data_IF_337622174766
#
_entry.id   IF_337622174766
#
_cell.length_a   1.000
_cell.length_b   1.000
_cell.length_c   1.000
_cell.angle_alpha   90.00
_cell.angle_beta   90.00
_cell.angle_gamma   90.00
#
_symmetry.space_group_name_H-M   'P 1'
#
loop_
_entity.id
_entity.type
_entity.pdbx_description
1 polymer ?
#
# COMPACT_ATOMS: atom_id res chain seq x y z
N UNK A 1 18.31 -49.08 8.27
CA UNK A 1 17.15 -49.14 7.46
C UNK A 1 16.92 -47.31 7.93
N UNK A 2 17.61 -46.31 6.75
CA UNK A 2 17.52 -45.02 7.11
C UNK A 2 16.79 -44.57 6.37
N UNK A 3 15.49 -43.97 6.17
CA UNK A 3 14.67 -43.36 4.97
C UNK A 3 14.77 -41.85 5.21
N UNK A 4 15.19 -41.68 3.67
CA UNK A 4 15.67 -40.15 3.37
C UNK A 4 14.57 -39.88 3.13
N UNK A 5 14.32 -38.74 3.86
CA UNK A 5 12.95 -37.94 4.13
C UNK A 5 13.43 -36.71 3.01
N UNK A 6 12.51 -36.77 1.61
CA UNK A 6 13.32 -35.72 0.35
C UNK A 6 12.48 -34.23 1.02
N UNK A 7 13.54 -33.00 1.34
CA UNK A 7 13.34 -31.93 0.90
C UNK A 7 12.57 -31.58 0.19
N UNK A 8 10.74 -31.77 -0.21
CA UNK A 8 10.35 -30.63 -1.36
C UNK A 8 10.91 -29.44 -1.17
N UNK A 9 12.02 -29.49 -2.42
CA UNK A 9 11.55 -27.78 -3.03
C UNK A 9 10.93 -27.16 -3.16
N UNK A 10 11.21 -25.80 -2.61
CA UNK A 10 9.65 -24.52 -2.47
C UNK A 10 9.46 -24.81 -4.05
N UNK A 11 8.25 -24.77 -4.31
CA UNK A 11 7.50 -24.48 -5.73
C UNK A 11 7.83 -23.19 -6.32
N UNK A 12 8.59 -22.70 -7.11
CA UNK A 12 8.76 -21.64 -7.86
C UNK A 12 7.49 -20.95 -8.17
N UNK A 13 6.95 -19.62 -7.08
CA UNK A 13 5.84 -19.18 -7.48
C UNK A 13 6.23 -18.10 -8.82
N UNK A 14 5.50 -18.72 -10.22
CA UNK A 14 5.94 -17.89 -11.05
C UNK A 14 5.82 -16.40 -11.18
N UNK A 15 6.78 -15.44 -11.56
CA UNK A 15 6.36 -14.44 -11.35
C UNK A 15 4.97 -13.58 -11.93
N UNK A 16 4.35 -13.12 -11.17
CA UNK A 16 3.04 -12.49 -11.66
C UNK A 16 3.07 -11.88 -12.98
N UNK A 17 2.40 -12.32 -13.88
CA UNK A 17 2.69 -11.84 -15.43
C UNK A 17 2.18 -9.74 -15.58
N UNK A 18 2.73 -9.57 -15.90
CA UNK A 18 1.89 -8.08 -16.07
C UNK A 18 0.36 -7.87 -16.42
N UNK A 19 -0.44 -7.38 -15.91
CA UNK A 19 -1.84 -7.30 -16.50
C UNK A 19 -1.88 -5.62 -16.45
N UNK A 20 -2.40 -5.32 -17.99
CA UNK A 20 -2.99 -4.64 -18.23
C UNK A 20 -3.69 -3.47 -17.48
N UNK A 21 -3.58 -2.06 -17.20
CA UNK A 21 -4.32 -1.35 -16.45
C UNK A 21 -6.10 -1.38 -17.03
N UNK A 22 -6.35 -1.05 -15.89
CA UNK A 22 -8.09 -0.62 -16.18
C UNK A 22 -7.82 0.56 -16.89
N UNK A 23 -9.42 0.72 -17.57
CA UNK A 23 -9.35 2.07 -18.28
C UNK A 23 -9.57 3.31 -17.48
N UNK A 24 -9.89 3.34 -16.05
CA UNK A 24 -10.12 4.06 -15.02
C UNK A 24 -8.80 4.22 -14.40
N UNK A 25 -7.87 3.15 -14.11
CA UNK A 25 -6.58 3.32 -13.49
C UNK A 25 -5.49 4.17 -14.83
N UNK A 26 -5.81 3.57 -16.21
CA UNK A 26 -4.75 3.90 -17.14
C UNK A 26 -4.92 5.47 -17.67
N UNK A 27 -6.55 6.27 -17.14
CA UNK A 27 -6.82 7.51 -17.52
C UNK A 27 -6.11 8.53 -16.44
N UNK A 28 -5.65 7.42 -15.03
CA UNK A 28 -4.97 8.21 -13.72
C UNK A 28 -3.40 8.09 -14.18
N UNK A 29 -2.91 7.06 -14.90
CA UNK A 29 -1.87 7.40 -15.27
C UNK A 29 -1.53 7.94 -16.02
N UNK A 30 -2.40 8.19 -17.02
CA UNK A 30 -1.87 9.75 -18.17
C UNK A 30 -1.87 10.85 -17.69
N UNK A 31 -2.84 10.98 -17.02
CA UNK A 31 -2.90 12.37 -16.23
C UNK A 31 -2.12 12.29 -14.68
N UNK A 32 -1.81 11.55 -14.65
CA UNK A 32 -0.06 11.85 -13.48
C UNK A 32 0.80 12.18 -14.36
N UNK A 33 1.20 11.47 -15.30
CA UNK A 33 2.56 11.55 -16.27
C UNK A 33 2.59 12.73 -16.56
N UNK A 34 1.51 13.78 -16.86
CA UNK A 34 1.88 15.20 -17.50
C UNK A 34 2.41 15.88 -16.38
N UNK A 35 2.06 15.31 -14.95
CA UNK A 35 2.45 15.77 -14.02
C UNK A 35 2.90 15.47 -12.76
N UNK A 36 4.06 14.74 -13.11
CA UNK A 36 4.61 13.43 -12.45
C UNK A 36 4.50 13.84 -10.60
N UNK A 37 5.44 15.23 -10.65
CA UNK A 37 5.56 15.39 -9.30
C UNK A 37 3.92 15.96 -8.11
N UNK A 38 2.71 15.74 -8.72
CA UNK A 38 1.55 16.32 -8.59
C UNK A 38 1.06 15.11 -7.72
N UNK A 39 0.44 15.49 -5.93
CA UNK A 39 0.11 14.95 -4.94
C UNK A 39 -1.73 14.33 -5.70
N UNK A 40 -1.96 15.04 -6.92
CA UNK A 40 -3.41 15.38 -6.62
C UNK A 40 -4.63 13.92 -6.68
N UNK A 41 -3.27 12.84 -6.51
CA UNK A 41 -4.26 11.56 -6.66
C UNK A 41 -4.07 10.56 -5.10
N UNK A 42 -3.08 11.43 -4.37
CA UNK A 42 -2.87 11.00 -3.13
C UNK A 42 -4.43 11.22 -2.22
N UNK A 43 -5.26 10.36 -2.02
CA UNK A 43 -6.45 10.22 -0.97
C UNK A 43 -5.71 9.79 0.45
N UNK A 44 -5.97 10.34 1.46
CA UNK A 44 -5.95 10.15 3.07
C UNK A 44 -6.97 10.31 3.56
N UNK A 45 -7.36 9.34 4.80
CA UNK A 45 -7.67 9.13 5.77
C UNK A 45 -7.26 8.76 7.25
N UNK A 46 -8.30 9.27 8.31
CA UNK A 46 -7.28 9.13 9.63
C UNK A 46 -8.72 8.52 10.46
N UNK A 47 -8.56 7.17 11.05
CA UNK A 47 -9.53 6.34 11.99
C UNK A 47 -8.86 6.73 13.49
N UNK A 48 -10.00 7.23 13.74
CA UNK A 48 -10.06 7.53 15.30
C UNK A 48 -10.05 6.25 16.19
N UNK A 49 -9.25 5.96 16.99
CA UNK A 49 -8.88 4.58 17.92
C UNK A 49 -9.14 4.82 19.37
N UNK A 50 -9.89 5.01 20.48
CA UNK A 50 -10.25 5.30 21.43
C UNK A 50 -9.94 4.08 22.39
N UNK A 51 -9.36 3.88 23.57
CA UNK A 51 -9.35 2.66 24.22
C UNK A 51 -8.12 2.13 24.41
N UNK A 52 -7.41 0.75 25.24
CA UNK A 52 -6.45 0.21 25.06
C UNK A 52 -5.90 -0.10 23.77
N UNK A 53 -5.26 0.07 22.99
CA UNK A 53 -4.32 -0.55 21.64
C UNK A 53 -3.70 -0.81 22.13
N UNK A 54 -3.72 -2.61 21.74
CA UNK A 54 -2.09 -2.97 21.45
C UNK A 54 -1.32 -2.92 19.85
N UNK A 55 -0.49 -1.97 20.24
CA UNK A 55 0.33 -1.94 19.01
C UNK A 55 0.87 -2.76 17.97
N UNK A 56 1.14 -3.93 18.44
CA UNK A 56 1.72 -4.93 18.00
C UNK A 56 1.18 -5.19 17.13
N UNK A 57 -0.29 -6.26 18.26
CA UNK A 57 -1.29 -6.58 17.28
C UNK A 57 -2.24 -6.21 16.17
N UNK A 58 -1.72 -4.26 16.02
CA UNK A 58 -2.46 -3.67 15.32
C UNK A 58 -1.53 -3.50 14.14
N UNK A 59 -0.74 -3.88 14.28
CA UNK A 59 0.45 -3.92 13.11
C UNK A 59 0.10 -4.94 12.54
N UNK A 60 0.16 -6.37 13.24
CA UNK A 60 0.37 -7.87 12.86
C UNK A 60 -1.34 -7.95 11.84
N UNK A 61 -2.43 -7.19 12.20
CA UNK A 61 -3.42 -7.22 11.69
C UNK A 61 -3.57 -6.40 10.35
N UNK A 62 -3.13 -4.91 10.82
CA UNK A 62 -2.43 -4.12 9.60
C UNK A 62 -1.29 -4.97 7.83
N UNK A 63 -0.55 -5.32 8.68
CA UNK A 63 0.12 -6.22 7.94
C UNK A 63 -0.09 -7.29 7.15
N UNK A 64 -1.33 -8.27 7.84
CA UNK A 64 -1.80 -9.02 7.16
C UNK A 64 -3.22 -8.59 6.16
N UNK A 65 -3.56 -7.71 6.64
CA UNK A 65 -4.43 -7.08 5.38
C UNK A 65 -3.80 -6.51 4.36
N UNK A 66 -2.63 -5.77 4.58
CA UNK A 66 -1.71 -5.73 3.20
C UNK A 66 -1.48 -6.47 2.50
N UNK A 67 -1.00 -7.85 3.12
CA UNK A 67 -0.77 -9.03 2.32
C UNK A 67 -2.19 -9.89 1.86
N UNK A 68 -3.18 -9.28 2.30
CA UNK A 68 -4.13 -10.17 1.48
C UNK A 68 -4.87 -9.09 0.28
N UNK A 69 -4.24 -8.09 0.29
CA UNK A 69 -5.17 -7.07 -0.75
C UNK A 69 -3.77 -6.94 -1.99
N UNK A 70 -3.95 -7.59 -2.93
CA UNK A 70 -2.99 -7.59 -4.13
C UNK A 70 -3.05 -6.37 -5.19
N UNK A 71 -4.17 -5.01 -5.10
CA UNK A 71 -4.02 -4.01 -5.29
C UNK A 71 -3.11 -2.71 -4.34
N UNK A 72 -2.61 -2.82 -3.20
CA UNK A 72 -1.71 -2.68 -2.33
C UNK A 72 -0.03 -2.91 -2.75
N UNK A 73 0.07 -4.24 -3.49
CA UNK A 73 1.33 -4.59 -4.07
C UNK A 73 1.88 -4.41 -5.43
N UNK A 74 0.25 -3.53 -6.35
CA UNK A 74 0.89 -3.02 -7.39
C UNK A 74 1.34 -1.94 -7.58
N UNK A 75 2.25 -2.11 -8.59
CA UNK A 75 3.34 -0.81 -9.43
C UNK A 75 2.49 -0.96 -11.08
N UNK A 76 3.50 0.51 -11.89
CA UNK A 76 2.72 0.53 -13.15
C UNK A 76 4.15 0.11 -13.62
N UNK A 77 4.21 -1.00 -14.89
CA UNK A 77 5.28 -1.34 -15.30
C UNK A 77 4.49 -0.28 -16.91
N UNK A 78 5.70 1.08 -17.21
CA UNK A 78 5.21 1.69 -18.37
C UNK A 78 6.48 0.94 -19.20
N UNK A 79 6.00 -0.02 -20.60
CA UNK A 79 6.68 -0.73 -21.54
C UNK A 79 6.85 0.81 -22.29
N UNK A 80 7.63 1.67 -21.83
CA UNK A 80 8.06 2.83 -23.31
C UNK A 80 8.71 2.14 -24.82
N UNK A 81 8.47 2.17 -25.66
CA UNK A 81 9.23 1.83 -26.78
C UNK A 81 10.69 1.59 -27.05
N UNK A 82 11.01 2.08 -25.75
CA UNK A 82 13.16 1.78 -25.09
C UNK A 82 13.04 1.12 -24.37
N UNK A 83 12.47 0.27 -23.67
CA UNK A 83 12.40 -0.34 -22.54
C UNK A 83 13.58 -1.50 -22.83
N UNK A 84 14.40 -1.81 -22.72
CA UNK A 84 15.55 -2.36 -22.30
C UNK A 84 15.41 -3.96 -22.80
N UNK A 85 14.37 -4.43 -22.58
CA UNK A 85 14.42 -5.78 -22.61
C UNK A 85 13.16 -6.25 -23.97
N UNK A 86 12.68 -4.66 -24.80
CA UNK A 86 11.99 -5.18 -25.78
C UNK A 86 12.38 -6.25 -26.83
N UNK A 87 11.59 -7.52 -26.95
CA UNK A 87 11.97 -8.19 -28.14
C UNK A 87 11.96 -7.94 -29.37
N UNK A 88 13.43 -7.40 -30.07
CA UNK A 88 13.12 -7.37 -31.07
C UNK A 88 12.09 -8.19 -32.67
N UNK A 89 11.09 -7.31 -32.83
CA UNK A 89 10.25 -7.50 -33.93
C UNK A 89 8.82 -7.63 -33.44
N UNK A 90 8.72 -7.26 -31.82
CA UNK A 90 7.08 -7.34 -31.70
C UNK A 90 6.42 -5.42 -32.42
N UNK A 91 5.94 -5.84 -33.57
CA UNK A 91 5.82 -4.27 -34.09
C UNK A 91 4.56 -4.54 -33.78
N UNK A 92 3.68 -5.08 -33.15
CA UNK A 92 2.22 -5.33 -32.01
C UNK A 92 2.12 -5.17 -31.34
N UNK A 93 3.10 -4.69 -30.31
CA UNK A 93 2.93 -4.64 -28.76
C UNK A 93 2.31 -3.21 -28.69
N UNK A 94 1.06 -3.63 -27.86
CA UNK A 94 0.12 -2.27 -27.24
C UNK A 94 1.07 -1.68 -26.28
N UNK A 95 1.75 -0.19 -26.65
CA UNK A 95 2.53 0.11 -25.59
C UNK A 95 1.55 1.15 -24.34
N UNK A 96 0.38 0.50 -23.88
CA UNK A 96 -0.38 1.08 -22.86
C UNK A 96 0.27 0.34 -21.42
N UNK A 97 0.34 1.00 -20.61
CA UNK A 97 0.58 0.89 -19.33
C UNK A 97 0.24 -0.07 -18.50
N UNK A 98 0.77 -1.22 -18.11
CA UNK A 98 0.76 -2.63 -17.18
C UNK A 98 0.90 -2.22 -15.99
N UNK A 99 0.22 -3.12 -15.11
CA UNK A 99 0.34 -3.15 -13.49
C UNK A 99 1.28 -4.52 -13.66
N UNK A 100 2.20 -4.39 -12.26
CA UNK A 100 2.99 -5.61 -12.02
C UNK A 100 2.40 -6.05 -10.20
N UNK A 101 2.17 -7.31 -9.97
CA UNK A 101 2.02 -7.66 -8.70
C UNK A 101 3.36 -7.62 -8.12
N UNK A 102 3.82 -7.15 -6.63
CA UNK A 102 5.00 -7.42 -5.84
C UNK A 102 4.58 -7.47 -4.27
N UNK A 103 4.32 -8.86 -4.61
CA UNK A 103 3.94 -9.48 -3.24
C UNK A 103 5.16 -9.32 -2.25
N UNK A 104 4.51 -9.01 -1.19
CA UNK A 104 6.20 -9.26 -0.01
C UNK A 104 7.04 -8.43 -0.23
N UNK A 105 6.82 -6.99 -1.00
CA UNK A 105 7.32 -5.92 -0.74
C UNK A 105 7.46 -5.20 0.40
N UNK A 106 8.91 -4.37 1.12
CA UNK A 106 9.08 -3.59 2.43
C UNK A 106 8.17 -3.28 2.24
N UNK A 107 7.32 -2.35 3.85
CA UNK A 107 7.30 -1.02 3.73
C UNK A 107 6.77 -1.02 4.99
N UNK A 108 6.72 0.37 5.60
CA UNK A 108 7.32 0.90 7.00
C UNK A 108 5.64 1.29 7.56
N UNK A 109 5.50 0.77 8.89
CA UNK A 109 3.92 1.67 9.78
C UNK A 109 5.23 2.72 10.52
N UNK A 110 4.72 3.61 10.25
CA UNK A 110 5.25 4.57 10.89
C UNK A 110 4.53 5.13 12.31
N UNK A 111 5.33 5.11 13.13
CA UNK A 111 4.84 5.29 14.71
C UNK A 111 5.31 6.48 15.04
N UNK A 112 4.19 7.65 15.35
CA UNK A 112 4.50 8.51 15.91
C UNK A 112 3.58 8.61 17.38
N UNK A 113 4.69 9.25 18.40
CA UNK A 113 4.30 9.48 19.66
C UNK A 113 4.01 10.94 19.75
N UNK A 114 2.64 11.38 20.01
CA UNK A 114 2.67 13.09 19.94
C UNK A 114 2.25 13.48 21.13
N UNK A 115 2.34 12.72 22.44
CA UNK A 115 1.68 13.39 23.72
C UNK A 115 2.29 14.25 24.15
N UNK A 116 3.82 14.54 23.48
CA UNK A 116 4.93 15.58 24.80
C UNK A 116 4.34 16.63 23.85
N UNK A 117 3.70 16.73 22.41
CA UNK A 117 3.56 18.36 21.95
C UNK A 117 2.23 18.76 22.91
N UNK A 118 3.04 20.18 22.33
CA UNK A 118 1.63 21.13 22.84
C UNK A 118 0.13 20.89 22.35
N UNK A 119 -0.25 20.35 21.55
CA UNK A 119 -1.46 20.29 20.28
C UNK A 119 -1.13 18.91 19.83
N UNK A 120 -1.06 17.79 20.59
CA UNK A 120 -0.55 16.65 19.36
C UNK A 120 -1.53 16.53 18.43
N UNK A 121 -3.15 17.22 18.54
CA UNK A 121 -3.76 16.72 17.07
C UNK A 121 -3.24 17.88 15.69
N UNK A 122 -3.03 18.83 16.48
CA UNK A 122 -2.37 19.86 15.11
C UNK A 122 -0.99 19.16 14.69
N UNK A 123 -0.35 18.62 15.68
CA UNK A 123 0.71 17.98 15.32
C UNK A 123 0.99 17.02 14.00
N UNK A 124 0.05 16.09 14.59
CA UNK A 124 -0.68 14.89 13.49
C UNK A 124 -1.04 15.14 12.31
N UNK A 125 -2.36 16.23 11.98
CA UNK A 125 -3.09 16.99 10.97
C UNK A 125 -1.85 17.56 10.25
N UNK A 126 -0.37 18.13 10.66
CA UNK A 126 0.49 18.59 9.71
C UNK A 126 1.36 17.73 9.24
N UNK A 127 1.89 16.70 10.19
CA UNK A 127 2.36 15.51 9.52
C UNK A 127 1.67 14.60 8.51
N UNK A 128 0.19 14.62 8.66
CA UNK A 128 -0.71 13.86 7.38
C UNK A 128 -0.75 14.63 6.50
N UNK A 129 -0.68 16.30 6.69
CA UNK A 129 -0.85 17.03 5.33
C UNK A 129 0.65 16.99 4.51
N UNK A 130 1.21 16.73 5.34
CA UNK A 130 2.52 16.86 4.54
C UNK A 130 2.93 15.71 3.79
N UNK A 131 2.48 14.64 4.51
CA UNK A 131 2.68 13.46 3.92
C UNK A 131 1.47 12.89 2.25
N UNK A 132 0.37 13.50 2.47
CA UNK A 132 -0.63 13.66 1.62
C UNK A 132 -0.12 14.09 0.03
N UNK A 133 0.88 15.59 0.70
CA UNK A 133 1.40 16.35 -0.41
C UNK A 133 2.62 15.82 -1.06
N UNK A 134 2.94 14.27 -0.78
CA UNK A 134 4.18 14.13 -1.29
C UNK A 134 3.88 13.82 -2.70
N UNK A 135 4.96 13.56 -3.50
CA UNK A 135 4.63 12.45 -5.07
C UNK A 135 4.83 11.64 -4.49
N UNK A 136 4.22 10.22 -5.57
CA UNK A 136 4.00 8.59 -5.32
C UNK A 136 4.56 8.21 -6.52
N UNK A 137 5.68 7.85 -7.08
CA UNK A 137 6.58 6.92 -7.42
C UNK A 137 5.76 5.68 -8.16
N UNK A 138 5.09 5.72 -9.54
CA UNK A 138 3.74 4.42 -9.54
C UNK A 138 4.85 3.29 -10.31
N UNK A 139 5.81 4.15 -10.85
CA UNK A 139 6.80 2.43 -10.55
C UNK A 139 7.41 1.84 -9.96
N UNK A 140 7.66 2.65 -8.98
CA UNK A 140 8.67 1.95 -7.87
C UNK A 140 7.46 1.77 -6.80
N UNK A 141 6.53 2.00 -6.32
CA UNK A 141 5.65 2.08 -5.00
C UNK A 141 6.42 2.76 -4.10
N UNK A 142 5.80 1.94 -2.40
CA UNK A 142 4.56 1.28 -2.19
C UNK A 142 3.52 2.30 -2.74
N UNK A 143 2.00 2.10 -3.02
CA UNK A 143 1.02 3.49 -3.47
C UNK A 143 0.24 4.01 -2.45
N UNK A 144 0.85 3.90 -0.82
CA UNK A 144 0.29 3.66 0.01
C UNK A 144 1.49 4.15 0.85
N UNK A 145 0.86 4.59 1.99
CA UNK A 145 1.75 4.90 3.99
C UNK A 145 0.87 5.15 4.44
N UNK A 146 1.23 3.93 5.63
CA UNK A 146 0.07 3.69 6.68
C UNK A 146 1.08 4.31 8.15
N UNK A 147 -0.02 5.18 9.60
CA UNK A 147 0.40 5.31 10.47
C UNK A 147 -0.05 5.07 11.64
N UNK A 148 0.50 5.20 12.91
CA UNK A 148 -0.22 4.92 14.12
C UNK A 148 0.48 5.82 14.93
N UNK A 149 -0.91 6.92 15.02
CA UNK A 149 -0.30 8.07 15.65
C UNK A 149 -0.73 8.35 16.98
N UNK A 150 -0.21 8.07 18.16
CA UNK A 150 -0.24 7.95 19.69
C UNK A 150 -0.55 9.70 19.98
N UNK A 151 -1.99 10.11 20.16
CA UNK A 151 -1.77 11.50 21.08
C UNK A 151 -2.67 11.55 22.35
N UNK A 152 -3.11 10.33 22.79
CA UNK A 152 -2.98 9.89 24.40
C UNK A 152 -3.03 8.89 24.43
N UNK A 153 -3.11 8.12 25.79
CA UNK A 153 -2.87 6.91 26.25
C UNK A 153 -3.37 6.30 26.16
N UNK A 154 -4.68 6.65 25.99
CA UNK A 154 -5.57 5.48 25.16
C UNK A 154 -7.21 5.88 23.94
N UNK A 155 -5.73 7.17 23.11
CA UNK A 155 -6.07 7.63 21.83
C UNK A 155 -5.41 7.49 20.87
N UNK A 156 -5.41 6.94 19.58
CA UNK A 156 -4.58 7.10 18.43
C UNK A 156 -5.47 7.36 17.13
N UNK A 157 -4.97 7.73 16.12
CA UNK A 157 -5.17 7.99 14.94
C UNK A 157 -4.51 7.08 14.03
N UNK A 158 -5.13 5.78 13.37
CA UNK A 158 -4.61 5.40 12.62
C UNK A 158 -4.51 6.33 11.64
N UNK A 159 -4.02 6.58 10.41
CA UNK A 159 -3.94 7.65 8.60
C UNK A 159 -3.08 6.32 8.03
N UNK A 160 -3.62 6.40 7.08
CA UNK A 160 -3.45 5.53 5.62
C UNK A 160 -3.71 6.97 4.54
N UNK A 161 -2.72 6.94 3.73
CA UNK A 161 -2.55 7.34 2.49
C UNK A 161 -2.72 6.26 1.36
N UNK A 162 -3.44 6.92 0.27
CA UNK A 162 -3.39 5.42 -0.92
C UNK A 162 -3.34 6.69 -2.14
N UNK A 163 -2.41 5.98 -3.55
CA UNK A 163 -2.91 6.98 -4.07
C UNK A 163 -4.17 6.17 -5.24
N UNK A 164 -4.89 6.99 -5.61
CA UNK A 164 -6.12 6.79 -5.92
C UNK A 164 -6.26 5.70 -7.79
N UNK A 165 -4.86 5.27 -8.13
CA UNK A 165 -4.52 4.55 -9.05
C UNK A 165 -4.66 3.22 -8.59
N UNK A 166 -4.35 2.69 -7.18
CA UNK A 166 -4.24 1.57 -6.56
C UNK A 166 -5.82 1.24 -5.68
N UNK A 167 -6.19 2.05 -5.20
CA UNK A 167 -7.67 2.11 -4.36
C UNK A 167 -8.44 3.11 -4.40
N UNK A 168 -9.53 2.74 -4.68
CA UNK A 168 -11.00 3.66 -4.23
C UNK A 168 -11.27 4.11 -2.84
N UNK A 169 -12.70 4.55 -2.66
CA UNK A 169 -12.82 5.07 -1.33
C UNK A 169 -13.64 3.77 -0.56
N UNK A 170 -14.39 3.26 -1.56
CA UNK A 170 -14.75 2.17 -1.54
C UNK A 170 -13.88 1.00 -1.06
N UNK A 171 -13.00 0.24 -1.73
CA UNK A 171 -11.72 -0.47 -1.17
C UNK A 171 -11.24 0.20 0.30
N UNK A 172 -10.62 1.32 0.23
CA UNK A 172 -9.93 1.56 1.66
C UNK A 172 -11.25 1.07 3.14
N UNK A 173 -12.45 1.53 2.86
CA UNK A 173 -13.45 1.15 3.52
C UNK A 173 -13.44 -0.26 4.01
N UNK A 174 -13.16 -1.29 3.02
CA UNK A 174 -13.02 -2.63 3.26
C UNK A 174 -11.97 -3.10 3.69
N UNK A 175 -10.77 -2.43 3.43
CA UNK A 175 -9.34 -2.41 3.97
C UNK A 175 -9.37 -2.40 5.51
N UNK A 176 -9.91 -1.09 5.88
CA UNK A 176 -10.46 -0.73 7.23
C UNK A 176 -11.21 -1.51 7.66
N UNK A 177 -12.23 -1.98 7.41
CA UNK A 177 -12.67 -2.97 7.84
C UNK A 177 -11.98 -4.60 8.64
N UNK A 178 -11.21 -5.24 7.01
CA UNK A 178 -10.57 -5.90 7.86
C UNK A 178 -9.61 -6.28 8.18
N UNK A 179 -8.73 -4.97 8.84
CA UNK A 179 -8.05 -4.65 9.92
C UNK A 179 -8.70 -4.68 11.45
N UNK A 180 -9.60 -3.99 11.39
CA UNK A 180 -10.58 -4.42 12.88
C UNK A 180 -11.13 -5.81 13.15
N UNK A 181 -11.34 -6.37 11.64
CA UNK A 181 -11.76 -8.05 12.42
C UNK A 181 -10.61 -8.45 12.63
N UNK A 182 -9.66 -8.42 11.55
CA UNK A 182 -8.29 -9.33 12.54
C UNK A 182 -7.90 -8.83 13.46
N UNK A 183 -8.17 -7.61 14.10
CA UNK A 183 -7.49 -7.09 15.02
C UNK A 183 -8.63 -7.58 16.55
N UNK A 184 -9.68 -7.41 16.11
CA UNK A 184 -10.27 -8.35 17.26
C UNK A 184 -10.23 -9.48 17.06
N UNK A 185 -10.09 -10.72 16.43
CA UNK A 185 -9.48 -11.66 16.22
C UNK A 185 -8.43 -12.11 16.93
N UNK A 186 -7.07 -11.61 16.99
CA UNK A 186 -6.20 -11.52 17.80
C UNK A 186 -6.33 -11.01 18.94
N UNK A 187 -7.02 -9.95 19.31
CA UNK A 187 -7.13 -9.77 20.91
C UNK A 187 -7.68 -10.78 21.71
N UNK A 188 -8.45 -11.02 20.83
CA UNK A 188 -9.29 -12.02 22.00
C UNK A 188 -8.51 -13.52 22.04
N UNK A 189 -7.66 -13.97 21.39
CA UNK A 189 -6.96 -14.71 21.61
C UNK A 189 -7.41 -16.42 20.37
#
# INVERSE_FOLDING_TARGET
MRRHQAASDPVAVPAAADVPLLATQAAIWYAQALDPDSPVYNTGDAVEITGPLDAGLFESALRRTVDEADALSAVVVADGPDGPDGPDGAEDADPSPRQRLTPGRPWTLHHLDLRAEADPEAAAETWMRADLARPVDLTEGPLFTQALIRLAEDRHWWYQRVHHLAVDAYALTLLTGRVAELYTALAAG
#
